data_IF_584866954360
#
_entry.id   IF_584866954360
#
_cell.length_a   1.000
_cell.length_b   1.000
_cell.length_c   1.000
_cell.angle_alpha   90.00
_cell.angle_beta   90.00
_cell.angle_gamma   90.00
#
_symmetry.space_group_name_H-M   'P 1'
#
loop_
_entity.id
_entity.type
_entity.pdbx_description
1 polymer ?
#
# COMPACT_ATOMS: atom_id res chain seq x y z
N UNK A 1 18.33 -0.89 -14.21
CA UNK A 1 18.43 -0.12 -13.27
C UNK A 1 19.00 -0.64 -12.51
N UNK A 2 19.97 0.92 -11.34
CA UNK A 2 20.87 0.15 -10.41
C UNK A 2 20.03 -0.48 -9.31
N UNK A 3 20.53 -1.50 -8.92
CA UNK A 3 19.53 -2.19 -7.48
C UNK A 3 19.89 -1.51 -5.83
N UNK A 4 18.59 -1.29 -5.37
CA UNK A 4 18.63 -0.80 -4.09
C UNK A 4 19.85 -1.54 -3.21
N UNK A 5 20.52 -0.75 -2.42
CA UNK A 5 21.29 -0.78 -1.55
C UNK A 5 20.19 -2.01 -0.42
N UNK A 6 20.65 -2.34 0.32
CA UNK A 6 20.33 -2.97 1.82
C UNK A 6 19.99 -1.65 2.85
N UNK A 7 20.81 -0.78 2.68
CA UNK A 7 20.64 0.53 3.61
C UNK A 7 19.18 0.87 2.97
N UNK A 8 18.90 1.40 1.47
CA UNK A 8 18.14 1.88 1.09
C UNK A 8 16.51 1.59 1.43
N UNK A 9 16.62 -0.24 0.85
CA UNK A 9 15.42 -0.94 1.68
C UNK A 9 15.05 -1.13 2.68
N UNK A 10 16.08 -1.10 4.40
CA UNK A 10 15.78 -0.68 5.59
C UNK A 10 15.11 0.78 5.63
N UNK A 11 15.61 1.72 5.11
CA UNK A 11 15.28 3.79 5.00
C UNK A 11 13.82 3.20 4.74
N UNK A 12 13.71 2.51 3.76
CA UNK A 12 12.56 2.78 3.16
C UNK A 12 11.02 1.94 4.05
N UNK A 13 11.64 0.87 4.18
CA UNK A 13 10.78 -0.13 5.47
C UNK A 13 10.24 0.63 7.03
N UNK A 14 11.09 1.41 7.12
CA UNK A 14 11.11 2.36 8.23
C UNK A 14 10.26 3.10 7.90
N UNK A 15 10.48 3.96 6.63
CA UNK A 15 9.46 4.86 6.64
C UNK A 15 8.19 4.48 6.25
N UNK A 16 8.23 3.47 5.32
CA UNK A 16 6.81 2.84 5.28
C UNK A 16 5.87 2.21 6.68
N UNK A 17 6.88 1.89 7.51
CA UNK A 17 6.35 1.70 8.74
C UNK A 17 5.36 2.67 9.72
N UNK A 18 6.61 3.44 9.73
CA UNK A 18 5.49 4.57 10.38
C UNK A 18 4.26 5.52 9.86
N UNK A 19 4.46 5.34 8.80
CA UNK A 19 3.10 5.29 7.85
C UNK A 19 2.16 4.25 8.22
N UNK A 20 2.39 3.42 8.32
CA UNK A 20 1.52 1.91 9.19
C UNK A 20 0.76 2.50 9.97
N UNK A 21 2.48 2.62 10.97
CA UNK A 21 1.80 2.66 12.45
C UNK A 21 0.72 3.76 12.77
N UNK A 22 1.08 5.33 11.96
CA UNK A 22 0.47 6.51 12.19
C UNK A 22 -1.54 6.15 11.63
N UNK A 23 -1.16 5.66 10.71
CA UNK A 23 -2.91 5.22 9.84
C UNK A 23 -3.15 4.23 11.20
N UNK A 24 -3.05 3.49 11.27
CA UNK A 24 -3.80 2.43 11.96
C UNK A 24 -3.83 2.99 13.55
N UNK A 25 -2.62 4.26 14.12
CA UNK A 25 -3.39 4.99 15.38
C UNK A 25 -4.61 6.06 14.72
N UNK A 26 -4.82 6.47 13.85
CA UNK A 26 -5.13 7.22 13.26
C UNK A 26 -7.36 6.31 13.38
N UNK A 27 -7.02 5.07 12.92
CA UNK A 27 -8.17 4.54 12.79
C UNK A 27 -8.97 4.25 14.19
N UNK A 28 -7.92 4.04 15.34
CA UNK A 28 -8.47 3.59 16.96
C UNK A 28 -10.09 4.39 17.49
N UNK A 29 -10.16 5.69 17.37
CA UNK A 29 -11.14 6.57 17.83
C UNK A 29 -12.25 6.36 17.22
N UNK A 30 -12.25 5.26 15.56
CA UNK A 30 -13.31 5.18 15.31
C UNK A 30 -14.02 3.73 15.40
N UNK A 31 -13.12 2.56 15.73
CA UNK A 31 -13.33 1.55 15.86
C UNK A 31 -13.18 1.36 17.61
N UNK A 32 -12.90 2.05 18.48
CA UNK A 32 -12.85 1.61 19.59
C UNK A 32 -11.67 0.72 20.02
N UNK A 33 -11.71 1.10 21.28
CA UNK A 33 -10.07 0.57 21.73
C UNK A 33 -10.01 -1.55 22.11
N UNK A 34 -11.39 -1.14 22.13
CA UNK A 34 -11.59 -3.49 21.96
C UNK A 34 -11.33 -3.83 20.90
N UNK A 35 -11.64 -3.75 19.78
CA UNK A 35 -11.54 -3.78 18.39
C UNK A 35 -10.40 -3.34 18.11
N UNK A 36 -9.62 -1.93 18.15
CA UNK A 36 -8.22 -2.04 17.53
C UNK A 36 -7.69 -2.76 18.61
N UNK A 37 -7.43 -3.38 19.93
CA UNK A 37 -6.46 -3.91 20.38
C UNK A 37 -6.51 -5.64 19.57
N UNK A 38 -7.73 -6.29 19.09
CA UNK A 38 -7.84 -7.29 18.51
C UNK A 38 -7.54 -7.52 17.25
N UNK A 39 -7.15 -5.93 16.42
CA UNK A 39 -6.48 -5.72 15.52
C UNK A 39 -5.04 -6.06 15.53
N UNK A 40 -4.90 -5.31 16.62
CA UNK A 40 -3.11 -5.22 16.93
C UNK A 40 -2.20 -6.52 16.93
N UNK A 41 -3.21 -7.61 18.13
CA UNK A 41 -2.87 -9.06 18.10
C UNK A 41 -2.57 -9.75 16.92
N UNK A 42 -2.71 -9.63 15.78
CA UNK A 42 -2.32 -10.08 14.49
C UNK A 42 -1.31 -9.89 13.70
N UNK A 43 -0.64 -7.92 14.33
CA UNK A 43 0.18 -7.67 13.57
C UNK A 43 1.83 -7.83 13.77
N UNK A 44 2.49 -8.19 13.19
CA UNK A 44 4.14 -8.26 13.62
C UNK A 44 4.06 -7.24 13.46
N UNK A 45 4.81 -6.88 14.96
CA UNK A 45 6.13 -5.49 15.06
C UNK A 45 7.06 -5.17 14.35
N UNK A 46 7.66 -3.90 14.33
CA UNK A 46 8.89 -3.44 13.83
C UNK A 46 9.77 -4.32 14.42
N UNK A 47 9.88 -4.25 15.91
CA UNK A 47 10.88 -4.92 16.34
C UNK A 47 11.22 -6.26 15.87
N UNK A 48 10.05 -6.98 15.89
CA UNK A 48 9.27 -8.53 15.41
C UNK A 48 10.55 -8.52 14.02
N UNK A 49 9.99 -8.07 13.24
CA UNK A 49 10.56 -7.97 11.76
C UNK A 49 11.66 -7.60 11.43
N UNK A 50 12.63 -6.23 12.52
CA UNK A 50 13.54 -6.34 12.55
C UNK A 50 14.30 -7.07 13.23
N UNK A 51 13.68 -8.15 14.21
CA UNK A 51 14.77 -9.28 14.80
C UNK A 51 14.73 -10.24 13.44
N UNK A 52 13.75 -10.68 12.96
CA UNK A 52 13.66 -11.67 11.60
C UNK A 52 14.79 -11.43 10.90
N UNK A 53 15.33 -10.25 10.83
CA UNK A 53 16.23 -9.93 9.41
C UNK A 53 17.58 -9.71 10.17
N UNK A 54 17.60 -9.42 11.45
CA UNK A 54 19.24 -10.01 12.43
C UNK A 54 19.43 -11.18 12.49
N UNK A 55 18.47 -12.03 12.61
CA UNK A 55 18.34 -13.37 12.70
C UNK A 55 18.62 -14.15 11.31
N UNK A 56 18.79 -13.81 10.14
CA UNK A 56 18.52 -14.22 9.00
C UNK A 56 17.46 -14.99 8.36
N UNK A 57 16.42 -14.75 8.68
CA UNK A 57 14.94 -15.64 8.89
C UNK A 57 14.35 -14.95 7.78
N UNK A 58 14.56 -13.80 7.62
CA UNK A 58 14.48 -12.99 6.54
C UNK A 58 15.06 -11.44 5.91
N UNK A 59 15.05 -11.39 4.56
CA UNK A 59 16.15 -10.50 4.01
C UNK A 59 15.44 -8.67 3.83
N UNK A 60 15.89 -7.80 3.38
CA UNK A 60 15.72 -6.33 3.09
C UNK A 60 13.77 -6.44 2.67
N UNK A 61 14.15 -6.77 1.41
CA UNK A 61 13.08 -7.01 0.56
C UNK A 61 12.15 -7.23 1.14
N UNK A 62 11.99 -8.75 1.51
CA UNK A 62 11.01 -9.37 2.70
C UNK A 62 10.06 -8.53 3.51
N UNK A 63 10.82 -7.95 4.28
CA UNK A 63 10.09 -6.73 5.03
C UNK A 63 9.58 -5.79 4.48
N UNK A 64 10.52 -5.22 3.63
CA UNK A 64 9.61 -3.94 2.63
C UNK A 64 8.50 -4.46 2.02
N UNK A 65 8.39 -5.72 1.78
CA UNK A 65 7.02 -6.44 0.62
C UNK A 65 6.37 -6.54 1.96
N UNK A 66 6.59 -7.12 2.92
CA UNK A 66 5.30 -7.53 3.79
C UNK A 66 4.68 -6.22 4.58
N UNK A 67 5.37 -5.00 4.69
CA UNK A 67 5.07 -3.44 5.19
C UNK A 67 4.19 -3.00 4.09
N UNK A 68 4.47 -2.96 2.55
CA UNK A 68 3.73 -2.53 1.99
C UNK A 68 2.52 -3.59 1.61
N UNK A 69 2.11 -4.32 2.07
CA UNK A 69 1.20 -4.98 1.43
C UNK A 69 0.24 -5.05 2.61
N UNK A 70 1.04 -4.62 3.97
CA UNK A 70 -0.12 -4.39 5.21
C UNK A 70 -0.49 -3.08 4.45
N UNK A 71 0.02 -2.50 4.18
CA UNK A 71 -0.16 -0.35 3.98
C UNK A 71 -0.91 -0.81 3.17
N UNK A 72 -1.17 -1.80 1.96
CA UNK A 72 -2.33 -1.61 1.10
C UNK A 72 -3.41 -1.96 1.40
N UNK A 73 -3.30 -3.03 2.16
CA UNK A 73 -5.08 -3.62 2.80
C UNK A 73 -5.55 -2.62 3.73
N UNK A 74 -4.77 -1.29 4.19
CA UNK A 74 -4.94 -0.90 4.77
C UNK A 74 -5.76 0.48 3.92
N UNK A 75 -5.31 0.69 3.05
CA UNK A 75 -5.60 1.89 2.38
C UNK A 75 -6.73 0.98 1.25
N UNK A 76 -6.71 0.43 0.82
CA UNK A 76 -7.83 -0.83 0.18
C UNK A 76 -8.90 -0.21 1.52
N UNK A 77 -8.92 -0.47 2.64
CA UNK A 77 -10.13 -0.54 3.47
C UNK A 77 -10.51 0.99 4.12
N UNK A 78 -9.79 1.89 3.37
CA UNK A 78 -9.90 3.21 3.59
C UNK A 78 -10.73 3.83 2.50
N UNK A 79 -10.19 2.87 0.99
CA UNK A 79 -10.63 3.60 0.34
C UNK A 79 -12.03 2.92 0.03
N UNK A 80 -12.82 2.41 0.65
CA UNK A 80 -13.97 1.23 0.41
C UNK A 80 -14.35 1.97 1.52
N UNK A 81 -14.25 2.75 2.81
CA UNK A 81 -14.47 3.55 3.72
C UNK A 81 -14.48 4.96 3.39
N UNK A 82 -13.67 5.27 2.55
CA UNK A 82 -14.33 6.93 1.66
C UNK A 82 -15.20 6.88 0.54
N UNK A 83 -15.88 5.32 0.27
CA UNK A 83 -17.14 5.41 -0.81
C UNK A 83 -18.20 5.17 0.50
N UNK A 84 -18.29 4.02 1.33
CA UNK A 84 -19.37 3.55 2.19
C UNK A 84 -20.02 4.62 3.49
N UNK A 85 -18.68 5.09 3.93
CA UNK A 85 -18.99 6.10 5.06
C UNK A 85 -17.85 7.06 5.03
N UNK A 86 -17.97 7.77 4.08
CA UNK A 86 -17.02 9.10 4.10
C UNK A 86 -16.51 10.08 5.25
N UNK A 87 -17.88 10.08 6.20
CA UNK A 87 -17.76 10.91 7.12
C UNK A 87 -16.72 10.47 7.94
N UNK A 88 -16.69 9.01 8.52
CA UNK A 88 -15.74 8.49 9.12
C UNK A 88 -14.13 8.51 8.31
N UNK A 89 -14.21 7.77 7.35
CA UNK A 89 -13.15 8.15 6.68
C UNK A 89 -12.05 9.60 6.57
N UNK A 90 -13.08 10.32 6.33
CA UNK A 90 -12.61 11.77 6.74
C UNK A 90 -12.15 12.44 7.96
N UNK A 91 -12.86 11.54 8.95
CA UNK A 91 -12.35 11.64 10.43
C UNK A 91 -10.81 11.26 10.48
N UNK A 92 -10.57 9.74 10.06
CA UNK A 92 -9.49 8.90 9.81
C UNK A 92 -7.85 10.05 9.33
N UNK A 93 -8.54 10.47 7.85
CA UNK A 93 -7.84 11.40 7.26
C UNK A 93 -7.56 12.68 7.97
N UNK A 94 -8.15 13.31 9.15
CA UNK A 94 -7.81 14.46 9.65
C UNK A 94 -7.30 13.84 10.76
N UNK A 95 -7.00 12.96 11.36
CA UNK A 95 -6.17 12.57 12.46
C UNK A 95 -4.83 12.49 11.65
N UNK A 96 -4.85 11.94 10.65
CA UNK A 96 -3.59 11.55 10.40
C UNK A 96 -2.95 12.61 10.16
N UNK A 97 -3.51 13.79 9.87
CA UNK A 97 -2.89 14.88 8.83
C UNK A 97 -2.69 15.91 10.84
N UNK A 98 -3.41 15.58 11.46
CA UNK A 98 -3.27 16.67 12.74
C UNK A 98 -1.92 15.36 13.24
N UNK A 99 -1.55 14.81 13.03
CA UNK A 99 -0.61 13.70 13.95
C UNK A 99 0.92 13.77 13.31
N UNK A 100 0.83 14.29 11.64
CA UNK A 100 1.64 14.37 11.06
C UNK A 100 2.65 15.50 10.72
N UNK A 101 1.28 16.42 10.38
CA UNK A 101 1.64 17.45 9.22
C UNK A 101 1.18 17.40 7.88
N UNK A 102 0.66 15.77 7.73
CA UNK A 102 1.22 15.19 6.23
C UNK A 102 -0.04 14.90 5.25
N UNK A 103 -0.27 14.51 4.38
CA UNK A 103 -1.36 13.99 3.87
C UNK A 103 -0.89 12.37 3.50
N UNK A 104 -1.84 11.39 3.71
CA UNK A 104 -1.50 9.96 3.74
C UNK A 104 -1.32 9.47 2.74
N UNK A 105 -2.24 9.89 1.58
CA UNK A 105 -1.80 9.53 0.29
C UNK A 105 -0.95 9.62 -0.48
N UNK A 106 -0.16 11.11 0.01
CA UNK A 106 1.13 11.63 -0.36
C UNK A 106 2.51 10.77 0.43
N UNK A 107 2.01 10.10 1.84
CA UNK A 107 2.95 9.40 2.57
C UNK A 107 2.82 7.88 1.73
N UNK A 108 2.19 7.26 1.88
CA UNK A 108 1.76 6.02 1.11
C UNK A 108 1.84 5.60 -0.12
N UNK A 109 1.71 6.91 -1.08
CA UNK A 109 1.53 6.35 -2.11
C UNK A 109 -0.15 6.21 -2.07
N UNK A 110 -0.56 6.52 -3.36
CA UNK A 110 -2.26 6.29 -3.73
C UNK A 110 -1.84 5.37 -4.91
N UNK A 111 -2.45 4.14 -4.51
CA UNK A 111 -2.69 2.87 -5.28
C UNK A 111 -3.52 3.14 -6.41
N UNK A 112 -4.35 3.92 -6.64
CA UNK A 112 -4.78 4.52 -7.68
C UNK A 112 -4.16 5.47 -9.21
N UNK A 113 -2.98 6.34 -7.94
CA UNK A 113 -2.54 7.26 -8.51
C UNK A 113 -1.00 6.41 -9.30
N UNK A 114 -0.43 5.40 -8.46
CA UNK A 114 0.46 4.29 -8.89
C UNK A 114 -0.25 3.59 -10.08
N UNK A 115 -1.44 3.18 -9.81
CA UNK A 115 -1.43 2.68 -11.45
C UNK A 115 -2.03 3.59 -12.11
N UNK A 116 -2.45 4.54 -12.24
CA UNK A 116 -2.78 5.69 -13.41
C UNK A 116 -1.32 5.64 -13.91
N UNK A 117 0.03 6.37 -12.78
CA UNK A 117 1.59 6.95 -13.17
C UNK A 117 1.77 5.67 -14.22
N UNK A 118 1.66 4.12 -13.75
CA UNK A 118 1.76 3.06 -14.74
C UNK A 118 1.16 3.09 -16.33
N UNK A 119 0.13 3.14 -16.20
CA UNK A 119 -0.42 3.22 -17.04
C UNK A 119 -0.17 4.25 -18.60
N UNK A 120 0.12 5.38 -17.44
CA UNK A 120 0.73 6.60 -18.26
C UNK A 120 2.28 6.68 -18.56
N UNK A 121 2.76 5.65 -17.95
CA UNK A 121 4.07 5.22 -18.33
C UNK A 121 3.91 4.37 -19.85
N UNK A 122 3.41 3.44 -19.92
CA UNK A 122 2.77 2.04 -20.68
C UNK A 122 3.36 1.45 -19.98
N UNK A 123 4.25 0.89 -19.66
CA UNK A 123 5.02 -0.30 -19.27
C UNK A 123 4.94 -0.71 -17.62
N UNK A 124 5.05 -2.24 -17.18
CA UNK A 124 5.12 -2.66 -15.97
C UNK A 124 6.31 -3.01 -16.08
N UNK A 125 6.96 -2.51 -14.70
CA UNK A 125 8.50 -2.50 -14.49
C UNK A 125 8.97 -4.05 -13.97
N UNK A 126 8.14 -4.73 -12.89
CA UNK A 126 8.08 -5.43 -11.53
C UNK A 126 7.17 -6.02 -11.70
N UNK A 127 7.12 -6.87 -10.78
CA UNK A 127 5.53 -7.63 -10.66
C UNK A 127 5.06 -7.25 -9.40
N UNK A 128 5.34 -6.05 -8.45
CA UNK A 128 4.57 -5.52 -7.80
C UNK A 128 4.01 -4.62 -8.44
N UNK A 129 4.36 -3.85 -9.43
CA UNK A 129 3.30 -3.16 -10.40
C UNK A 129 2.26 -3.71 -11.23
N UNK A 130 2.97 -5.10 -11.75
CA UNK A 130 1.67 -6.01 -12.07
C UNK A 130 0.61 -6.39 -11.49
N UNK A 131 1.03 -6.76 -10.07
CA UNK A 131 0.14 -6.93 -8.78
C UNK A 131 -0.70 -6.26 -9.05
N UNK A 132 -0.76 -4.97 -8.57
CA UNK A 132 -0.96 -3.61 -8.70
C UNK A 132 -1.96 -3.14 -9.50
N UNK A 133 -1.79 -3.46 -10.70
CA UNK A 133 -2.14 -2.90 -12.14
C UNK A 133 -3.28 -4.17 -12.28
N UNK A 134 -3.43 -5.28 -11.80
CA UNK A 134 -4.16 -6.84 -12.14
C UNK A 134 -4.88 -6.31 -11.29
N UNK A 135 -4.82 -6.24 -10.19
CA UNK A 135 -5.81 -6.06 -9.09
C UNK A 135 -6.99 -4.85 -8.95
N UNK A 136 -6.63 -3.96 -9.41
CA UNK A 136 -7.04 -2.61 -10.02
C UNK A 136 -7.90 -2.69 -11.59
N UNK A 137 -7.42 -3.69 -12.52
CA UNK A 137 -8.35 -3.95 -13.27
C UNK A 137 -9.56 -5.23 -13.00
N UNK A 138 -9.28 -5.91 -11.63
CA UNK A 138 -9.97 -7.33 -11.65
C UNK A 138 -11.55 -7.17 -10.61
N UNK A 139 -11.29 -5.45 -10.38
CA UNK A 139 -12.45 -5.09 -9.88
C UNK A 139 -13.67 -4.58 -10.59
N UNK A 140 -14.29 -5.18 -10.84
CA UNK A 140 -15.68 -4.90 -11.98
C UNK A 140 -16.16 -3.61 -11.81
N UNK A 141 -16.34 -2.66 -11.12
CA UNK A 141 -16.38 -1.56 -10.27
C UNK A 141 -16.15 -0.14 -10.70
N UNK A 142 -14.23 -0.45 -10.76
CA UNK A 142 -13.43 0.68 -10.88
C UNK A 142 -13.18 1.55 -11.65
N UNK A 143 -13.41 2.65 -10.79
CA UNK A 143 -13.55 3.88 -11.50
C UNK A 143 -12.12 4.62 -11.62
N UNK A 144 -11.05 3.86 -11.43
CA UNK A 144 -9.80 4.83 -11.21
C UNK A 144 -9.64 5.05 -13.64
N UNK A 145 -9.69 3.85 -14.05
CA UNK A 145 -9.13 4.31 -15.43
C UNK A 145 -10.78 4.64 -16.21
N UNK A 146 -10.52 5.65 -17.25
CA UNK A 146 -11.41 6.31 -18.05
C UNK A 146 -11.55 4.45 -19.21
N UNK A 147 -11.80 4.55 -20.02
CA UNK A 147 -12.35 2.99 -20.77
C UNK A 147 -11.22 3.31 -21.76
N UNK A 148 -10.27 4.13 -22.77
CA UNK A 148 -9.31 3.95 -22.88
C UNK A 148 -8.08 3.56 -22.47
N UNK A 149 -8.26 4.52 -20.80
CA UNK A 149 -7.20 3.66 -20.05
C UNK A 149 -7.34 2.24 -19.38
N UNK A 150 -8.25 1.49 -19.25
CA UNK A 150 -9.33 -0.13 -19.36
C UNK A 150 -8.15 -0.59 -20.09
N UNK A 151 -8.84 -0.77 -21.83
CA UNK A 151 -7.88 -1.15 -22.65
C UNK A 151 -6.14 -1.28 -22.25
N UNK A 152 -5.99 -0.14 -22.33
CA UNK A 152 -4.08 0.33 -22.50
C UNK A 152 -3.77 -0.89 -20.85
N UNK A 153 -4.55 -0.89 -19.94
CA UNK A 153 -4.38 -1.54 -18.72
C UNK A 153 -3.91 -3.22 -19.08
N UNK A 154 -5.66 -3.01 -19.61
CA UNK A 154 -5.64 -4.69 -19.97
C UNK A 154 -4.47 -5.27 -21.17
N UNK A 155 -3.96 -4.57 -21.73
CA UNK A 155 -2.84 -4.79 -23.25
C UNK A 155 -1.26 -4.95 -22.26
N UNK A 156 -1.44 -4.41 -21.18
CA UNK A 156 -0.08 -4.01 -20.75
C UNK A 156 -0.06 -4.92 -19.39
N UNK A 157 -0.71 -5.75 -19.04
CA UNK A 157 -1.32 -6.74 -18.05
C UNK A 157 -0.80 -8.30 -19.23
N UNK A 158 -1.75 -8.33 -20.13
CA UNK A 158 -1.24 -9.54 -21.12
C UNK A 158 0.43 -9.43 -21.61
N UNK A 159 0.88 -8.04 -22.41
CA UNK A 159 2.32 -7.94 -22.60
C UNK A 159 3.22 -8.40 -21.31
N UNK A 160 2.87 -8.10 -20.33
CA UNK A 160 3.99 -8.75 -19.06
C UNK A 160 3.65 -9.92 -18.82
N UNK A 161 2.83 -10.50 -18.83
CA UNK A 161 2.45 -12.12 -18.67
C UNK A 161 2.53 -13.18 -19.51
N UNK A 162 3.19 -12.59 -20.93
CA UNK A 162 3.58 -13.59 -21.96
C UNK A 162 5.17 -12.83 -22.33
N UNK A 163 5.38 -12.16 -21.67
CA UNK A 163 7.30 -12.11 -21.40
C UNK A 163 7.63 -12.14 -20.55
N UNK A 164 7.07 -13.18 -19.66
CA UNK A 164 7.64 -13.97 -18.54
C UNK A 164 8.06 -15.53 -18.96
N UNK A 165 9.20 -15.77 -18.75
CA UNK A 165 10.28 -16.33 -19.14
C UNK A 165 9.74 -18.22 -18.42
#
# INVERSE_FOLDING_TARGET
MARRSKEELIAEFHRLYDVFETLKASMEPLYGPEFFKIMQEGVVTRERMLRLLTNGTANASELLGGVQQGLNDLLETMMIALEDTPANANLVLAAYKEQTGRNLFDDAGNPQKVAKAIVKRGAIENDTEFYLLKEVMSNVDQTVFKESQTEKAGAMLDDYEFSKP
#
